data_IF_791677758661
#
_entry.id   IF_791677758661
#
_cell.length_a   1.000
_cell.length_b   1.000
_cell.length_c   1.000
_cell.angle_alpha   90.00
_cell.angle_beta   90.00
_cell.angle_gamma   90.00
#
_symmetry.space_group_name_H-M   'P 1'
#
loop_
_entity.id
_entity.type
_entity.pdbx_description
1 polymer ?
#
# COMPACT_ATOMS: atom_id res chain seq x y z
N UNK A 1 24.72 -4.23 14.83
CA UNK A 1 25.22 -4.11 13.26
C UNK A 1 24.70 -2.87 12.72
N UNK A 2 25.69 -2.17 11.60
CA UNK A 2 25.27 -1.22 11.04
C UNK A 2 24.29 -1.14 9.55
N UNK A 3 23.39 -0.41 9.68
CA UNK A 3 22.22 -0.36 8.66
C UNK A 3 22.69 -0.91 7.35
N UNK A 4 22.32 -1.89 6.64
CA UNK A 4 22.73 -1.68 5.23
C UNK A 4 21.74 -0.68 4.60
N UNK A 5 21.99 -0.84 3.13
CA UNK A 5 21.86 0.66 2.68
C UNK A 5 19.99 0.46 2.20
N UNK A 6 19.73 -0.78 2.01
CA UNK A 6 17.72 -0.95 1.90
C UNK A 6 17.11 -0.88 3.16
N UNK A 7 17.88 -0.87 4.40
CA UNK A 7 17.11 -0.82 5.70
C UNK A 7 17.40 0.38 5.88
N UNK A 8 18.24 1.34 5.77
CA UNK A 8 18.31 2.96 5.37
C UNK A 8 17.19 3.54 4.68
N UNK A 9 17.30 2.82 3.34
CA UNK A 9 16.08 3.16 2.32
C UNK A 9 14.76 2.76 3.42
N UNK A 10 14.37 1.97 4.13
CA UNK A 10 13.01 1.25 4.62
C UNK A 10 13.09 2.20 5.72
N UNK A 11 14.00 3.07 6.63
CA UNK A 11 13.73 3.73 7.91
C UNK A 11 13.97 5.13 7.58
N UNK A 12 13.87 6.07 6.19
CA UNK A 12 13.83 7.22 5.69
C UNK A 12 14.83 7.55 5.98
N UNK A 13 16.36 6.99 6.20
CA UNK A 13 17.89 7.80 6.44
C UNK A 13 18.18 7.53 4.73
N UNK A 14 19.52 8.26 4.90
CA UNK A 14 20.37 8.53 3.48
C UNK A 14 20.78 7.63 3.62
N UNK A 15 20.91 6.97 2.05
CA UNK A 15 21.46 5.74 1.70
C UNK A 15 22.17 5.62 0.04
N UNK A 16 22.54 4.41 -0.13
CA UNK A 16 23.76 4.74 -1.65
C UNK A 16 22.97 3.80 -2.42
N UNK A 17 22.63 4.74 -3.76
CA UNK A 17 21.48 4.87 -4.63
C UNK A 17 22.14 3.06 -5.56
N UNK A 18 23.77 2.92 -5.77
CA UNK A 18 23.97 2.11 -6.10
C UNK A 18 24.15 0.98 -5.40
N UNK A 19 24.00 0.58 -4.26
CA UNK A 19 24.37 -0.61 -3.35
C UNK A 19 23.64 -1.79 -3.84
N UNK A 20 24.47 -3.10 -4.08
CA UNK A 20 23.39 -3.81 -4.52
C UNK A 20 22.09 -5.00 -4.35
N UNK A 21 21.63 -3.98 -2.96
CA UNK A 21 20.35 -4.44 -2.72
C UNK A 21 19.71 -3.67 -3.21
N UNK A 22 19.84 -2.18 -3.24
CA UNK A 22 19.35 -0.95 -3.97
C UNK A 22 18.64 -1.50 -5.48
N UNK A 23 19.79 -2.23 -5.95
CA UNK A 23 19.73 -1.88 -7.21
C UNK A 23 19.07 -3.47 -7.40
N UNK A 24 18.94 -4.08 -7.08
CA UNK A 24 17.73 -5.66 -6.47
C UNK A 24 16.60 -4.97 -6.65
N UNK A 25 16.61 -4.36 -5.52
CA UNK A 25 15.23 -3.74 -5.61
C UNK A 25 14.57 -2.57 -6.49
N UNK A 26 15.26 -2.26 -7.10
CA UNK A 26 15.19 -1.27 -8.44
C UNK A 26 14.77 -2.31 -9.60
N UNK A 27 15.39 -2.95 -9.68
CA UNK A 27 15.26 -4.19 -10.64
C UNK A 27 14.43 -5.10 -10.62
N UNK A 28 14.01 -5.62 -9.31
CA UNK A 28 12.62 -6.37 -9.02
C UNK A 28 11.27 -5.33 -9.39
N UNK A 29 11.51 -4.26 -8.56
CA UNK A 29 10.53 -3.11 -9.44
C UNK A 29 10.14 -3.23 -10.89
N UNK A 30 11.27 -2.61 -11.43
CA UNK A 30 10.86 -2.62 -12.76
C UNK A 30 10.30 -4.07 -13.54
N UNK A 31 10.68 -5.53 -13.02
CA UNK A 31 10.02 -6.25 -13.25
C UNK A 31 8.43 -6.75 -13.56
N UNK A 32 8.53 -6.09 -12.09
CA UNK A 32 6.96 -6.03 -11.75
C UNK A 32 6.17 -5.36 -12.38
N UNK A 33 6.51 -4.39 -12.85
CA UNK A 33 6.02 -3.00 -13.53
C UNK A 33 5.87 -3.64 -14.95
N UNK A 34 6.84 -4.78 -15.28
CA UNK A 34 6.51 -5.19 -17.05
C UNK A 34 5.67 -6.23 -17.02
N UNK A 35 5.70 -6.81 -15.59
CA UNK A 35 4.72 -7.82 -15.77
C UNK A 35 3.16 -7.22 -15.55
N UNK A 36 2.83 -6.27 -14.95
CA UNK A 36 1.95 -5.91 -15.20
C UNK A 36 1.40 -4.85 -16.42
N UNK A 37 1.62 -4.45 -17.21
CA UNK A 37 2.01 -3.70 -18.30
C UNK A 37 1.91 -5.20 -19.35
N UNK A 38 2.76 -6.02 -19.48
CA UNK A 38 1.99 -7.19 -19.69
C UNK A 38 0.75 -8.17 -20.31
N UNK A 39 0.04 -7.63 -18.48
CA UNK A 39 -1.05 -8.61 -17.98
C UNK A 39 -1.81 -8.13 -18.98
N UNK A 40 -3.30 -8.76 -19.14
CA UNK A 40 -4.36 -8.44 -20.35
C UNK A 40 -5.08 -7.51 -19.13
N UNK A 41 -6.00 -7.12 -19.31
CA UNK A 41 -6.97 -6.21 -19.03
C UNK A 41 -7.92 -6.37 -17.57
N UNK A 42 -7.88 -7.82 -18.39
CA UNK A 42 -8.83 -8.90 -16.70
C UNK A 42 -8.12 -9.63 -16.04
N UNK A 43 -6.73 -9.58 -16.40
CA UNK A 43 -6.07 -10.11 -15.21
C UNK A 43 -5.82 -9.82 -14.01
N UNK A 44 -6.90 -9.55 -13.38
CA UNK A 44 -7.38 -8.48 -12.03
C UNK A 44 -6.68 -8.66 -11.28
N UNK A 45 -6.34 -10.52 -11.07
CA UNK A 45 -5.57 -11.01 -9.70
C UNK A 45 -3.92 -10.36 -9.92
N UNK A 46 -3.54 -10.65 -10.77
CA UNK A 46 -1.93 -10.20 -11.20
C UNK A 46 -1.92 -8.79 -11.10
N UNK A 47 -2.95 -7.70 -11.23
CA UNK A 47 -2.59 -6.15 -11.64
C UNK A 47 -2.49 -5.93 -10.48
N UNK A 48 -3.76 -6.82 -9.71
CA UNK A 48 -4.01 -5.86 -8.43
C UNK A 48 -2.67 -6.11 -7.15
N UNK A 49 -2.02 -7.03 -7.47
CA UNK A 49 -0.54 -7.06 -6.76
C UNK A 49 0.69 -6.47 -6.63
N UNK A 50 0.30 -5.08 -7.96
CA UNK A 50 1.79 -5.18 -8.36
C UNK A 50 1.27 -3.26 -8.52
N UNK A 51 0.36 -2.73 -7.97
CA UNK A 51 -0.34 -1.20 -7.82
C UNK A 51 -0.46 -1.02 -6.60
N UNK A 52 1.65 -0.42 -6.06
CA UNK A 52 1.36 0.55 -5.17
C UNK A 52 2.46 1.09 -4.81
N UNK A 53 2.65 2.49 -4.28
CA UNK A 53 3.79 3.33 -4.19
C UNK A 53 4.12 3.15 -2.88
N UNK A 54 4.08 2.45 -2.07
CA UNK A 54 4.87 1.75 -1.10
C UNK A 54 4.35 0.43 -0.40
N UNK A 55 4.86 0.09 0.50
CA UNK A 55 4.89 -1.77 0.59
C UNK A 55 3.46 -1.95 1.03
N UNK A 56 2.67 -2.91 1.25
CA UNK A 56 1.92 -4.15 1.00
C UNK A 56 1.98 -4.99 2.22
N UNK A 57 2.25 -5.27 3.10
CA UNK A 57 2.84 -7.01 3.96
C UNK A 57 1.37 -7.31 4.44
N UNK A 58 1.19 -9.04 3.97
CA UNK A 58 0.21 -9.63 3.97
C UNK A 58 0.73 -10.94 5.04
N UNK A 59 -0.22 -10.99 6.12
CA UNK A 59 0.49 -12.03 7.08
C UNK A 59 0.21 -13.31 6.33
N UNK A 60 0.50 -14.98 6.96
CA UNK A 60 0.36 -15.92 6.39
C UNK A 60 -1.15 -16.54 6.91
N UNK A 61 -1.91 -16.98 6.24
CA UNK A 61 -2.83 -17.32 6.30
C UNK A 61 -4.62 -16.11 5.99
N UNK A 62 -3.92 -14.69 5.72
CA UNK A 62 -5.28 -14.30 5.31
C UNK A 62 -6.01 -14.62 4.20
N UNK A 63 -7.41 -14.06 4.55
CA UNK A 63 -8.00 -14.16 3.11
C UNK A 63 -8.55 -13.34 2.85
N UNK A 64 -8.68 -12.75 1.67
CA UNK A 64 -9.31 -11.66 1.61
C UNK A 64 -10.22 -11.69 0.22
N UNK A 65 -11.37 -11.28 0.25
CA UNK A 65 -12.50 -11.40 -1.25
C UNK A 65 -12.68 -10.89 -1.71
N UNK A 66 -13.69 -10.40 -2.69
CA UNK A 66 -13.69 -9.52 -3.90
C UNK A 66 -13.73 -8.44 -3.91
N UNK A 67 -13.43 -7.72 -4.61
CA UNK A 67 -13.27 -6.04 -4.45
C UNK A 67 -12.61 -5.23 -3.83
N UNK A 68 -11.63 -5.74 -3.06
CA UNK A 68 -10.61 -5.84 -1.84
C UNK A 68 -9.61 -4.59 -2.68
N UNK A 69 -9.80 -3.39 -2.03
CA UNK A 69 -8.89 -2.16 -2.34
C UNK A 69 -8.18 -1.48 -1.32
N UNK A 70 -6.83 -2.16 -1.47
CA UNK A 70 -5.62 -1.46 -1.04
C UNK A 70 -4.73 -0.41 -1.71
N UNK A 71 -4.79 1.20 -0.68
CA UNK A 71 -3.87 1.88 -1.56
C UNK A 71 -3.09 2.43 -0.41
N UNK A 72 -1.69 2.16 -1.03
CA UNK A 72 -0.69 3.24 -0.08
C UNK A 72 0.03 4.59 -0.64
N UNK A 73 -0.84 5.17 -1.63
CA UNK A 73 -0.94 6.82 -1.81
C UNK A 73 -1.76 7.24 -1.65
N UNK A 74 -1.69 8.88 -1.15
CA UNK A 74 -2.79 10.03 -0.89
C UNK A 74 -2.24 11.19 -1.53
N UNK A 75 -2.55 11.94 -1.67
CA UNK A 75 -2.34 13.50 -2.30
C UNK A 75 -2.80 14.14 -1.25
N UNK A 76 -2.21 15.53 -1.27
CA UNK A 76 -2.21 16.95 0.04
C UNK A 76 -3.49 17.31 0.03
N UNK A 77 -4.20 17.34 0.56
CA UNK A 77 -6.01 17.36 0.77
C UNK A 77 -5.66 18.74 -0.10
N UNK A 78 -5.01 19.99 0.32
CA UNK A 78 -5.10 21.89 0.10
C UNK A 78 -4.63 21.42 -1.68
N UNK A 79 -5.46 21.87 -2.63
CA UNK A 79 -4.73 22.02 -4.17
C UNK A 79 -3.36 22.70 -4.42
N UNK A 80 -3.20 23.55 -4.05
CA UNK A 80 -1.86 24.50 -3.67
C UNK A 80 -1.01 23.35 -3.51
N UNK A 81 -1.10 22.66 -2.49
CA UNK A 81 0.00 21.53 -1.82
C UNK A 81 0.23 20.55 -2.71
N UNK A 82 -1.13 20.07 -3.63
CA UNK A 82 -1.31 18.87 -4.59
C UNK A 82 -0.44 19.22 -5.85
N UNK A 83 -0.98 20.43 -6.07
CA UNK A 83 -0.62 20.81 -7.63
C UNK A 83 1.15 21.10 -7.77
N UNK A 84 1.82 20.52 -8.64
CA UNK A 84 3.03 21.14 -8.59
C UNK A 84 3.21 22.59 -9.22
N UNK A 85 3.55 24.44 -8.58
CA UNK A 85 3.86 25.26 -8.99
C UNK A 85 4.72 25.16 -10.53
N UNK A 86 4.21 26.05 -11.28
CA UNK A 86 4.58 26.32 -12.39
C UNK A 86 4.88 25.44 -13.68
N UNK A 87 3.85 24.15 -13.73
CA UNK A 87 4.08 23.13 -14.20
C UNK A 87 3.04 23.51 -15.20
N UNK A 88 3.71 23.23 -16.72
CA UNK A 88 3.14 23.54 -18.17
C UNK A 88 3.62 22.25 -19.12
N UNK A 89 2.79 21.38 -20.37
CA UNK A 89 3.25 20.53 -20.49
C UNK A 89 4.13 21.58 -21.96
N UNK A 90 5.39 20.87 -22.25
CA UNK A 90 5.15 19.39 -21.97
C UNK A 90 6.64 18.56 -20.78
N UNK A 91 6.58 19.23 -19.81
CA UNK A 91 7.01 18.79 -18.58
C UNK A 91 7.16 17.36 -18.10
N UNK A 92 8.75 16.94 -17.99
CA UNK A 92 8.72 15.64 -17.41
C UNK A 92 8.18 14.94 -16.28
N UNK A 93 8.05 16.14 -15.17
CA UNK A 93 7.81 16.15 -14.21
C UNK A 93 6.20 15.68 -13.59
N UNK A 94 5.48 15.08 -12.59
CA UNK A 94 4.42 14.75 -12.36
C UNK A 94 3.34 15.72 -11.95
N UNK A 95 1.95 15.89 -12.39
CA UNK A 95 1.68 16.81 -12.10
C UNK A 95 1.30 17.31 -10.49
N UNK A 96 1.11 16.03 -9.92
CA UNK A 96 0.73 16.21 -8.50
C UNK A 96 1.95 15.81 -7.55
N UNK A 97 1.64 16.24 -6.39
CA UNK A 97 2.26 15.72 -5.07
C UNK A 97 1.51 15.07 -4.60
N UNK A 98 2.01 13.21 -4.19
CA UNK A 98 1.84 12.06 -4.30
C UNK A 98 2.51 12.30 -2.47
N UNK A 99 2.08 11.24 -1.31
CA UNK A 99 2.37 11.06 -0.37
C UNK A 99 2.13 9.37 -0.37
N UNK A 100 2.83 8.63 0.19
CA UNK A 100 2.49 7.40 0.47
C UNK A 100 3.10 6.37 1.64
N UNK A 101 2.14 5.61 2.31
CA UNK A 101 2.02 5.27 3.44
C UNK A 101 2.43 3.28 3.61
N UNK A 102 3.07 2.35 3.90
CA UNK A 102 2.79 1.23 4.14
C UNK A 102 1.71 0.62 4.61
N UNK A 103 0.65 -0.30 3.79
CA UNK A 103 -0.02 -1.04 4.97
C UNK A 103 0.43 -2.20 5.39
N UNK A 104 0.27 -2.94 6.43
CA UNK A 104 0.39 -3.80 6.77
C UNK A 104 -0.91 -4.62 7.74
N UNK A 105 -0.81 -6.19 6.98
CA UNK A 105 -2.15 -6.72 7.20
C UNK A 105 -1.22 -8.19 8.09
N UNK A 106 -1.79 -8.30 9.23
CA UNK A 106 -1.42 -9.64 10.41
C UNK A 106 -1.95 -10.87 9.92
N UNK A 107 -1.77 -11.62 10.42
CA UNK A 107 -1.75 -13.17 10.01
C UNK A 107 -3.57 -13.88 10.82
N UNK A 108 -4.30 -14.85 9.89
CA UNK A 108 -5.28 -15.14 10.18
C UNK A 108 -6.38 -13.99 10.09
N UNK A 109 -6.15 -12.67 9.25
CA UNK A 109 -7.25 -11.66 9.01
C UNK A 109 -8.21 -12.17 8.09
N UNK A 110 -9.16 -11.74 7.72
CA UNK A 110 -10.47 -12.11 6.99
C UNK A 110 -10.63 -10.61 6.52
N UNK A 111 -10.68 -10.43 5.20
CA UNK A 111 -10.83 -8.94 4.80
C UNK A 111 -12.13 -9.58 4.26
N UNK A 112 -13.43 -8.88 3.84
CA UNK A 112 -14.84 -9.07 3.36
C UNK A 112 -14.41 -8.61 1.78
N UNK A 113 -15.73 -8.35 1.52
CA UNK A 113 -15.60 -8.30 -0.08
C UNK A 113 -16.61 -6.94 0.06
N UNK A 114 -15.12 -5.86 -1.12
CA UNK A 114 -15.11 -4.72 -1.52
C UNK A 114 -14.66 -3.57 -0.42
N UNK A 115 -14.03 -4.17 1.03
CA UNK A 115 -13.48 -3.02 1.51
C UNK A 115 -12.46 -2.91 0.77
N UNK A 116 -12.18 -0.73 1.40
CA UNK A 116 -10.93 -0.32 0.83
C UNK A 116 -9.99 0.26 2.45
N UNK A 117 -8.89 -0.69 2.16
CA UNK A 117 -8.05 0.10 3.23
C UNK A 117 -6.65 1.32 2.67
N UNK A 118 -7.14 2.28 3.62
CA UNK A 118 -6.47 3.79 3.45
C UNK A 118 -4.86 3.18 3.45
N UNK A 119 -4.21 4.74 3.15
CA UNK A 119 -2.44 4.27 3.52
C UNK A 119 -2.12 4.32 4.77
N UNK A 120 -1.36 3.79 5.56
CA UNK A 120 -0.74 3.69 6.86
C UNK A 120 -1.42 2.88 7.53
N UNK A 121 -2.25 1.61 7.17
CA UNK A 121 -2.91 1.12 8.26
C UNK A 121 -2.20 -0.15 8.29
N UNK A 122 -2.79 -0.59 9.61
CA UNK A 122 -2.49 -1.65 10.56
C UNK A 122 -3.58 -2.20 10.50
N UNK A 123 -3.88 -3.85 10.41
CA UNK A 123 -5.20 -4.62 10.38
C UNK A 123 -4.09 -5.54 11.02
N UNK A 124 -4.32 -5.76 12.52
CA UNK A 124 -3.52 -6.67 13.61
C UNK A 124 -3.96 -8.36 13.02
N UNK A 125 -3.55 -9.12 13.43
CA UNK A 125 -3.57 -10.46 13.65
C UNK A 125 -5.30 -10.87 14.03
N UNK A 126 -5.69 -12.30 13.79
CA UNK A 126 -7.26 -12.85 13.82
C UNK A 126 -8.24 -11.71 14.02
N UNK A 127 -8.18 -10.56 13.34
CA UNK A 127 -9.36 -9.95 13.01
C UNK A 127 -10.37 -9.99 11.32
N UNK A 128 -10.92 -9.94 11.68
CA UNK A 128 -11.95 -9.77 11.10
C UNK A 128 -12.79 -8.25 10.23
N UNK A 129 -12.51 -7.83 8.75
CA UNK A 129 -12.74 -6.89 8.38
C UNK A 129 -13.95 -6.98 7.10
N UNK A 130 -15.31 -6.31 8.11
CA UNK A 130 -16.63 -7.24 6.87
C UNK A 130 -16.51 -5.33 5.98
N UNK A 131 -17.61 -5.34 5.05
CA UNK A 131 -17.82 -4.61 4.34
C UNK A 131 -17.58 -2.91 4.62
N UNK A 132 -16.68 -2.24 4.31
CA UNK A 132 -16.41 -0.87 4.49
C UNK A 132 -14.69 0.08 4.09
N UNK A 133 -14.93 0.91 4.91
CA UNK A 133 -13.72 1.34 4.17
C UNK A 133 -12.74 2.13 5.72
N UNK A 134 -11.40 0.98 5.54
CA UNK A 134 -10.45 0.92 6.74
C UNK A 134 -9.58 2.34 7.09
N UNK A 135 -10.02 3.19 7.54
CA UNK A 135 -9.44 4.65 7.44
C UNK A 135 -8.07 4.69 9.27
N UNK A 136 -8.33 3.98 9.74
CA UNK A 136 -6.87 3.68 11.35
C UNK A 136 -7.09 2.10 11.40
N UNK A 137 -5.89 2.01 12.08
CA UNK A 137 -5.67 1.00 12.45
C UNK A 137 -6.62 0.07 13.16
N UNK A 138 -6.78 -1.48 12.92
CA UNK A 138 -7.97 -2.32 13.19
C UNK A 138 -6.66 -3.24 14.71
N UNK A 139 -7.37 -3.20 15.74
CA UNK A 139 -6.75 -4.28 16.74
C UNK A 139 -7.02 -5.57 16.66
N UNK A 140 -5.68 -6.58 16.91
CA UNK A 140 -5.83 -7.65 16.70
C UNK A 140 -6.59 -8.14 17.12
N UNK A 141 -8.08 -9.67 16.95
CA UNK A 141 -8.65 -9.90 17.77
C UNK A 141 -10.00 -9.62 17.65
N UNK A 142 -10.21 -8.84 16.23
CA UNK A 142 -11.52 -8.09 16.54
C UNK A 142 -12.55 -8.30 15.36
N UNK A 143 -13.44 -7.77 15.17
CA UNK A 143 -14.61 -7.61 14.39
C UNK A 143 -14.44 -5.82 14.16
N UNK A 144 -14.16 -5.60 13.00
CA UNK A 144 -14.32 -4.34 12.15
C UNK A 144 -15.20 -3.88 10.93
N UNK A 145 -16.08 -3.15 11.05
CA UNK A 145 -17.16 -3.27 10.22
C UNK A 145 -17.22 -1.43 9.52
N UNK A 146 -18.13 -1.09 8.11
CA UNK A 146 -18.69 0.31 8.24
C UNK A 146 -17.97 1.06 7.37
N UNK A 147 -18.47 2.64 7.47
CA UNK A 147 -17.72 3.52 6.76
C UNK A 147 -17.57 5.00 7.48
N UNK A 148 -16.47 5.43 8.16
CA UNK A 148 -15.39 4.39 8.77
C UNK A 148 -15.55 3.10 9.38
N UNK A 149 -14.61 2.18 9.25
CA UNK A 149 -14.79 0.99 9.70
C UNK A 149 -14.27 1.25 11.24
N UNK A 150 -14.89 0.70 12.08
CA UNK A 150 -14.38 0.53 13.31
C UNK A 150 -14.96 -1.02 14.23
N UNK A 151 -13.82 -0.91 14.96
CA UNK A 151 -13.84 -2.33 16.03
C UNK A 151 -15.08 -2.54 16.66
N UNK A 152 -16.19 -3.37 16.43
CA UNK A 152 -17.55 -3.29 17.04
C UNK A 152 -17.15 -4.50 18.01
N UNK A 153 -16.76 -5.28 18.28
CA UNK A 153 -16.30 -6.37 19.22
C UNK A 153 -14.93 -7.05 19.17
N UNK A 154 -14.87 -7.90 19.94
CA UNK A 154 -13.56 -8.84 20.26
C UNK A 154 -14.53 -10.45 19.97
N UNK A 155 -13.10 -10.78 19.16
CA UNK A 155 -13.33 -12.21 18.35
C UNK A 155 -12.90 -13.19 19.52
#
# INVERSE_FOLDING_TARGET
MNKDELQKCHDGENFIANAPEIVSMIKNARRLTRMYNSSEYDAVDVRQSILDCNKIVIGDNTLIASNVQLYTAAHPLKAGERLVEGWHPPMSRPFFHTCARPISIGENVWIGGGVIVLPGVTIGRDSVVGAGVVTQDIPPGCLAIGNPCRAVKNL
#
